data_IF_092421484327
#
_entry.id   IF_092421484327
#
_cell.length_a   1.000
_cell.length_b   1.000
_cell.length_c   1.000
_cell.angle_alpha   90.00
_cell.angle_beta   90.00
_cell.angle_gamma   90.00
#
_symmetry.space_group_name_H-M   'P 1'
#
loop_
_entity.id
_entity.type
_entity.pdbx_description
1 polymer ?
#
# COMPACT_ATOMS: atom_id res chain seq x y z
N UNK A 1 -45.76 -16.12 -7.29
CA UNK A 1 -45.32 -16.75 -6.15
C UNK A 1 -43.78 -16.77 -6.33
N UNK A 2 -42.64 -17.04 -5.71
CA UNK A 2 -42.89 -17.19 -4.32
C UNK A 2 -41.32 -16.12 -4.29
N UNK A 3 -41.14 -15.50 -2.92
CA UNK A 3 -40.29 -14.78 -2.23
C UNK A 3 -39.08 -15.69 -1.75
N UNK A 4 -37.81 -15.24 -2.04
CA UNK A 4 -36.71 -16.33 -1.43
C UNK A 4 -35.66 -15.31 -0.51
N UNK A 5 -35.89 -15.75 0.83
CA UNK A 5 -35.30 -14.93 1.96
C UNK A 5 -33.93 -16.58 2.73
N UNK A 6 -32.69 -16.12 2.50
CA UNK A 6 -31.93 -16.62 3.55
C UNK A 6 -31.55 -18.05 4.13
N UNK A 7 -30.53 -18.30 3.35
CA UNK A 7 -28.89 -19.19 4.56
C UNK A 7 -29.27 -20.04 5.35
N UNK A 8 -28.35 -21.67 5.37
CA UNK A 8 -26.97 -21.15 6.18
C UNK A 8 -26.11 -22.40 5.61
N UNK A 9 -24.85 -21.80 6.91
CA UNK A 9 -23.09 -22.42 6.70
C UNK A 9 -22.80 -23.35 6.40
N UNK A 10 -21.33 -23.41 6.10
CA UNK A 10 -19.97 -25.01 6.36
C UNK A 10 -19.43 -25.05 5.27
N UNK A 11 -17.72 -25.60 5.31
CA UNK A 11 -17.18 -25.14 6.00
C UNK A 11 -15.55 -25.58 5.57
N UNK A 12 -14.72 -24.76 6.39
CA UNK A 12 -12.99 -25.19 6.22
C UNK A 12 -12.54 -25.47 4.86
N UNK A 13 -11.47 -25.34 4.14
CA UNK A 13 -10.41 -25.72 3.53
C UNK A 13 -8.75 -24.78 3.52
N UNK A 14 -7.92 -24.56 4.09
CA UNK A 14 -6.77 -24.81 3.41
C UNK A 14 -6.21 -23.53 2.86
N UNK A 15 -5.45 -22.13 3.31
CA UNK A 15 -4.24 -21.68 2.63
C UNK A 15 -3.91 -20.55 3.95
N UNK A 16 -3.07 -21.20 4.58
CA UNK A 16 -2.02 -20.25 5.53
C UNK A 16 -1.05 -19.46 4.64
N UNK A 17 -1.38 -18.53 4.22
CA UNK A 17 -0.01 -17.36 3.63
C UNK A 17 -0.45 -15.86 3.60
N UNK A 18 0.02 -15.46 5.34
CA UNK A 18 -0.38 -13.91 5.99
C UNK A 18 0.17 -14.01 7.37
N UNK A 19 -0.24 -15.32 7.72
CA UNK A 19 -0.13 -15.17 9.74
C UNK A 19 1.23 -16.06 9.50
N UNK A 20 2.75 -15.20 9.27
CA UNK A 20 3.71 -15.35 10.16
C UNK A 20 4.12 -14.12 10.22
N UNK A 21 4.08 -13.08 11.41
CA UNK A 21 5.01 -13.70 12.31
C UNK A 21 4.20 -12.90 13.47
N UNK A 22 3.48 -13.91 14.28
CA UNK A 22 3.25 -13.65 15.80
C UNK A 22 4.16 -13.57 17.15
N UNK A 23 5.23 -12.66 16.65
CA UNK A 23 6.18 -12.08 17.87
C UNK A 23 6.14 -11.20 18.18
N UNK A 24 5.65 -10.43 19.29
CA UNK A 24 5.14 -9.60 19.96
C UNK A 24 6.87 -8.09 19.59
N UNK A 25 6.43 -8.14 18.62
CA UNK A 25 7.01 -6.74 17.89
C UNK A 25 5.69 -6.05 18.00
N UNK A 26 6.15 -4.71 18.62
CA UNK A 26 4.93 -3.49 18.75
C UNK A 26 5.23 -3.58 16.84
N UNK A 27 4.87 -4.37 16.00
CA UNK A 27 4.32 -3.94 14.62
C UNK A 27 4.33 -2.44 14.52
N UNK A 28 4.24 -1.26 13.76
CA UNK A 28 3.57 -0.44 13.27
C UNK A 28 3.02 -1.54 12.20
N UNK A 29 1.45 -1.37 11.66
CA UNK A 29 0.93 -2.01 10.68
C UNK A 29 0.54 -0.58 9.81
N UNK A 30 1.08 -0.25 8.42
CA UNK A 30 0.94 0.25 7.16
C UNK A 30 -0.08 -0.10 6.47
N UNK A 31 -0.67 0.66 5.80
CA UNK A 31 -1.12 -0.26 4.48
C UNK A 31 -1.31 0.54 3.39
N UNK A 32 -0.63 -0.31 2.14
CA UNK A 32 -0.33 0.71 0.58
C UNK A 32 -2.25 1.03 0.01
N UNK A 33 -2.14 1.83 -0.12
CA UNK A 33 -2.46 2.05 -1.25
C UNK A 33 -2.10 2.18 -2.83
N UNK A 34 -2.64 1.65 -3.85
CA UNK A 34 -1.47 1.62 -4.76
C UNK A 34 -2.55 2.57 -6.07
N UNK A 35 -2.64 3.39 -5.07
CA UNK A 35 -3.57 4.57 -6.29
C UNK A 35 -2.73 5.90 -5.59
N UNK A 36 -2.52 6.17 -6.80
CA UNK A 36 -1.57 7.84 -7.21
C UNK A 36 -2.73 9.18 -6.47
N UNK A 37 -2.59 9.79 -5.69
CA UNK A 37 -3.28 10.73 -5.34
C UNK A 37 -3.37 12.07 -6.63
N UNK A 38 -2.19 12.37 -7.19
CA UNK A 38 -2.03 13.33 -8.06
C UNK A 38 -2.89 12.32 -9.69
N UNK A 39 -3.68 13.33 -10.32
CA UNK A 39 -4.21 13.13 -11.72
C UNK A 39 -3.02 12.81 -12.51
N UNK A 40 -2.98 11.95 -13.22
CA UNK A 40 -2.09 11.28 -14.22
C UNK A 40 -0.53 10.93 -13.54
N UNK A 41 -1.03 10.61 -12.27
CA UNK A 41 0.52 10.67 -11.30
C UNK A 41 0.79 8.62 -11.14
N UNK A 42 2.36 8.53 -11.34
CA UNK A 42 2.42 7.30 -11.02
C UNK A 42 3.32 7.06 -9.73
N UNK A 43 2.26 6.46 -8.67
CA UNK A 43 2.54 6.67 -7.00
C UNK A 43 1.22 5.91 -5.98
N UNK A 44 1.55 5.74 -5.05
CA UNK A 44 0.78 5.41 -3.94
C UNK A 44 1.05 6.14 -2.70
N UNK A 45 -0.04 5.89 -1.63
CA UNK A 45 -0.75 6.40 -0.77
C UNK A 45 -0.50 5.36 0.61
N UNK A 46 0.23 5.91 1.80
CA UNK A 46 0.79 5.28 2.97
C UNK A 46 -0.42 5.54 3.76
N UNK A 47 -0.88 4.62 4.53
CA UNK A 47 -1.83 4.67 5.11
C UNK A 47 -1.62 4.67 6.62
N UNK A 48 -1.66 5.05 8.15
CA UNK A 48 -1.55 4.13 9.26
C UNK A 48 -2.45 3.05 9.42
N UNK A 49 -2.63 2.39 10.56
CA UNK A 49 -3.14 1.61 11.13
C UNK A 49 -4.37 2.22 11.41
N UNK A 50 -4.77 3.41 11.81
CA UNK A 50 -6.16 4.35 11.69
C UNK A 50 -6.85 4.90 10.58
N UNK A 51 -6.40 4.62 9.46
CA UNK A 51 -6.25 4.73 8.30
C UNK A 51 -6.13 7.03 8.17
N UNK A 52 -5.02 6.98 8.64
CA UNK A 52 -4.48 8.54 8.35
C UNK A 52 -3.60 8.14 6.85
N UNK A 53 -3.67 9.41 6.17
CA UNK A 53 -2.53 9.08 5.07
C UNK A 53 -1.37 9.84 6.25
N UNK A 54 0.25 9.22 6.12
CA UNK A 54 1.09 9.12 6.03
C UNK A 54 1.82 9.73 5.50
N UNK A 55 2.06 9.28 4.53
CA UNK A 55 2.66 9.18 3.32
C UNK A 55 2.53 9.18 1.72
N UNK A 56 2.69 10.23 1.17
CA UNK A 56 2.48 9.55 -0.32
C UNK A 56 3.88 9.37 -1.18
N UNK A 57 3.49 7.86 -1.68
CA UNK A 57 4.79 8.18 -2.94
C UNK A 57 4.55 8.32 -3.83
N UNK A 58 5.26 9.59 -4.73
CA UNK A 58 5.20 9.82 -6.11
C UNK A 58 5.77 9.60 -6.80
N UNK A 59 6.30 9.60 -8.17
CA UNK A 59 7.22 9.72 -8.89
C UNK A 59 6.62 11.04 -9.91
N UNK A 60 7.46 12.20 -9.05
CA UNK A 60 7.46 13.46 -9.45
C UNK A 60 8.34 13.96 -10.63
N UNK A 61 8.96 12.58 -11.35
CA UNK A 61 10.03 12.81 -12.30
C UNK A 61 9.20 12.53 -13.45
N UNK A 62 9.07 12.98 -14.77
CA UNK A 62 9.06 12.72 -15.83
C UNK A 62 8.83 11.76 -16.17
N UNK A 63 7.37 11.36 -16.79
CA UNK A 63 7.12 9.17 -17.27
C UNK A 63 8.73 8.86 -17.80
N UNK A 64 8.77 7.47 -16.72
CA UNK A 64 10.25 6.81 -16.98
C UNK A 64 11.13 7.28 -15.64
N UNK A 65 10.78 8.27 -14.94
CA UNK A 65 11.88 8.44 -13.73
C UNK A 65 12.47 7.44 -12.77
N UNK A 66 13.74 7.38 -12.88
CA UNK A 66 14.40 6.09 -12.08
C UNK A 66 14.25 6.41 -10.52
N UNK A 67 13.73 7.36 -10.24
CA UNK A 67 13.81 7.74 -9.21
C UNK A 67 11.66 8.04 -8.52
N UNK A 68 11.82 7.57 -7.06
CA UNK A 68 10.80 7.56 -6.42
C UNK A 68 10.83 8.32 -5.31
N UNK A 69 10.12 9.04 -5.46
CA UNK A 69 9.81 10.04 -3.70
C UNK A 69 8.87 9.66 -2.69
N UNK A 70 9.24 9.49 -1.37
CA UNK A 70 8.62 9.70 -0.41
C UNK A 70 8.62 10.98 0.16
N UNK A 71 6.93 11.36 0.41
CA UNK A 71 6.67 12.76 0.68
C UNK A 71 6.29 12.87 1.88
N UNK A 72 6.23 13.57 2.86
CA UNK A 72 5.30 13.36 3.97
C UNK A 72 3.80 14.63 3.37
N UNK A 73 2.54 14.72 3.98
CA UNK A 73 1.59 15.28 4.02
C UNK A 73 1.58 16.71 3.18
N UNK A 74 2.78 17.21 4.14
CA UNK A 74 2.92 18.80 4.24
C UNK A 74 4.16 19.01 2.49
N UNK A 75 4.16 17.65 1.60
CA UNK A 75 5.45 17.71 0.71
C UNK A 75 6.55 17.84 0.89
N UNK A 76 7.47 18.01 2.05
CA UNK A 76 8.61 17.77 1.94
C UNK A 76 8.64 16.44 1.56
N UNK A 77 9.85 16.22 0.75
CA UNK A 77 10.49 14.76 0.72
C UNK A 77 11.55 14.06 1.83
N UNK A 78 10.97 13.24 2.21
CA UNK A 78 12.06 12.06 3.30
C UNK A 78 12.46 11.57 2.92
N UNK A 79 12.33 10.79 1.64
CA UNK A 79 13.42 9.39 0.95
C UNK A 79 12.94 9.89 -0.48
N UNK A 80 14.17 9.95 -1.02
CA UNK A 80 14.18 9.74 -2.09
C UNK A 80 14.80 8.33 -2.92
N UNK A 81 14.44 7.55 -3.84
CA UNK A 81 14.67 5.98 -4.17
C UNK A 81 15.01 6.30 -5.42
N UNK A 82 16.56 5.77 -5.56
CA UNK A 82 17.24 6.22 -7.25
C UNK A 82 17.01 4.32 -7.13
N UNK A 83 16.94 4.30 -8.76
CA UNK A 83 17.23 2.87 -8.89
C UNK A 83 18.67 2.84 -9.74
N UNK A 84 19.24 1.96 -9.08
CA UNK A 84 21.10 1.97 -9.87
C UNK A 84 20.74 1.01 -10.98
N UNK A 85 20.59 0.98 -12.15
CA UNK A 85 21.30 0.10 -12.95
C UNK A 85 22.34 -0.71 -12.80
N UNK A 86 22.37 -1.76 -12.88
CA UNK A 86 23.88 -2.75 -12.92
C UNK A 86 24.47 -2.94 -14.20
N UNK A 87 24.89 -2.05 -14.54
CA UNK A 87 25.66 -2.59 -16.33
C UNK A 87 26.01 -3.39 -15.88
N UNK A 88 26.63 -4.68 -16.66
CA UNK A 88 27.27 -5.78 -17.16
C UNK A 88 28.15 -5.84 -17.63
#
# INVERSE_FOLDING_TARGET
MARVHSSPSFPSSSSPAAAACAGERSGKVFTLWLKSLVLNGRGCTVYDSDGHIVYRVDNYGSKCSDNVCLMDLRGNVVVNIHKKVCTA
#
